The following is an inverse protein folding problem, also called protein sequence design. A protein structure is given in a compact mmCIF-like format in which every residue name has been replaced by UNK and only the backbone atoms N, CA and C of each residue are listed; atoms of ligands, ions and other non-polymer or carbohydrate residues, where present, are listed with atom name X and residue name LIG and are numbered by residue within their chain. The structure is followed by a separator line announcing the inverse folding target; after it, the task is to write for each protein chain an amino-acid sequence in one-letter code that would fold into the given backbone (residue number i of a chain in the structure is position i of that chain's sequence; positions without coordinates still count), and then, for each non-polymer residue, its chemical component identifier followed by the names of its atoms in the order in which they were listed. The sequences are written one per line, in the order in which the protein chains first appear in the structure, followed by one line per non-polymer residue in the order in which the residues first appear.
data_IF_304542259434
#
_entry.id   IF_304542259434
#
_cell.length_a   1.000
_cell.length_b   1.000
_cell.length_c   1.000
_cell.angle_alpha   90.00
_cell.angle_beta   90.00
_cell.angle_gamma   90.00
#
_symmetry.space_group_name_H-M   'P 1'
#
loop_
_entity.id
_entity.type
_entity.pdbx_description
1 polymer ?
#
# COMPACT_ATOMS: atom_id res chain seq x y z
N UNK A 1 -16.85 -30.07 25.71
CA UNK A 1 -17.66 -29.26 26.70
C UNK A 1 -17.55 -27.70 26.98
N UNK A 2 -18.38 -27.14 26.38
CA UNK A 2 -18.15 -25.36 27.13
C UNK A 2 -18.17 -25.43 28.36
N UNK A 3 -17.12 -24.00 29.06
CA UNK A 3 -17.75 -23.22 29.87
C UNK A 3 -16.83 -21.68 29.50
N UNK A 4 -17.79 -21.17 28.36
CA UNK A 4 -16.97 -19.35 28.55
C UNK A 4 -17.59 -18.75 29.69
N UNK A 5 -17.08 -18.36 30.69
CA UNK A 5 -17.60 -17.30 31.96
C UNK A 5 -17.57 -16.05 32.10
N UNK A 6 -18.36 -15.10 31.25
CA UNK A 6 -18.32 -13.75 30.87
C UNK A 6 -18.16 -12.60 33.01
N UNK A 7 -17.02 -12.63 32.43
CA UNK A 7 -16.45 -11.42 33.84
C UNK A 7 -17.41 -10.20 33.41
N UNK A 8 -18.21 -9.56 34.26
CA UNK A 8 -19.27 -8.02 34.29
C UNK A 8 -17.94 -7.17 34.47
N UNK A 9 -18.44 -5.79 33.68
CA UNK A 9 -17.31 -5.02 34.22
C UNK A 9 -17.45 -4.23 35.41
N UNK A 10 -18.08 -4.91 36.22
CA UNK A 10 -17.90 -4.19 37.35
C UNK A 10 -16.81 -4.69 38.62
N UNK A 11 -16.33 -5.80 38.31
CA UNK A 11 -15.14 -6.15 38.77
C UNK A 11 -13.55 -5.58 38.70
N UNK A 12 -13.64 -5.11 37.70
CA UNK A 12 -11.88 -4.14 37.54
C UNK A 12 -11.42 -3.22 38.27
N UNK A 13 -11.82 -2.63 39.10
CA UNK A 13 -11.85 -1.48 39.92
C UNK A 13 -11.61 -1.84 41.60
N UNK A 14 -11.51 -2.99 41.49
CA UNK A 14 -11.07 -3.19 43.03
C UNK A 14 -9.84 -3.43 43.36
N UNK A 15 -9.41 -4.23 42.34
CA UNK A 15 -7.62 -4.48 41.99
C UNK A 15 -6.59 -3.22 41.55
N UNK A 16 -6.59 -1.78 41.54
CA UNK A 16 -5.67 -1.06 41.57
C UNK A 16 -5.09 -0.91 42.82
N UNK A 17 -5.19 -1.39 43.59
CA UNK A 17 -4.66 -0.24 45.23
C UNK A 17 -3.62 -1.24 46.15
N UNK A 18 -3.39 -2.06 45.83
CA UNK A 18 -2.12 -3.02 47.44
C UNK A 18 -0.92 -3.66 46.18
N UNK A 19 -0.44 -3.55 45.29
CA UNK A 19 0.94 -3.94 44.43
C UNK A 19 1.06 -2.50 43.93
N UNK A 20 2.27 -1.19 44.94
CA UNK A 20 3.13 -0.47 44.19
C UNK A 20 4.53 -1.14 43.59
N UNK A 21 4.85 -0.65 42.73
CA UNK A 21 6.43 -0.90 41.95
C UNK A 21 6.40 -2.15 41.19
N UNK A 22 5.64 -2.49 40.22
CA UNK A 22 6.73 -2.77 38.76
C UNK A 22 5.94 -2.12 37.92
N UNK A 23 7.33 -0.97 37.07
CA UNK A 23 5.98 -0.12 36.31
C UNK A 23 5.13 -0.64 35.52
N UNK A 24 3.86 0.51 35.56
CA UNK A 24 3.43 0.25 34.65
C UNK A 24 4.21 1.06 33.51
N UNK A 25 5.07 0.40 32.66
CA UNK A 25 5.38 0.78 31.21
C UNK A 25 4.38 1.77 30.18
N UNK A 26 4.06 2.84 31.39
CA UNK A 26 3.34 3.79 30.27
C UNK A 26 3.82 4.06 29.51
N UNK A 27 4.02 2.91 27.90
CA UNK A 27 4.39 3.81 26.83
C UNK A 27 3.28 2.71 26.06
N UNK A 28 2.32 3.36 25.69
CA UNK A 28 1.92 3.47 24.36
C UNK A 28 2.58 2.69 23.37
N UNK A 29 1.33 1.92 22.72
CA UNK A 29 0.84 2.39 21.07
C UNK A 29 -0.48 1.53 20.94
N UNK A 30 -1.18 1.96 19.90
CA UNK A 30 -0.87 2.82 18.69
C UNK A 30 -0.11 2.08 18.24
N UNK A 31 0.34 1.16 17.68
CA UNK A 31 1.71 0.10 16.97
C UNK A 31 0.99 0.62 15.97
N UNK A 32 0.51 1.97 15.36
CA UNK A 32 0.94 1.87 13.79
C UNK A 32 2.08 1.54 13.99
N UNK A 33 2.53 0.15 13.50
CA UNK A 33 3.36 0.04 12.36
C UNK A 33 4.59 0.35 11.72
N UNK A 34 5.51 1.01 12.64
CA UNK A 34 6.29 1.86 12.21
C UNK A 34 7.37 1.47 11.24
N UNK A 35 7.25 0.28 11.09
CA UNK A 35 7.72 -0.45 9.69
C UNK A 35 7.63 -0.44 8.36
N UNK A 36 6.25 -0.46 8.44
CA UNK A 36 5.13 0.35 6.91
C UNK A 36 4.96 1.58 6.63
N UNK A 37 6.06 2.50 7.26
CA UNK A 37 6.52 3.78 7.04
C UNK A 37 8.03 3.97 6.13
N UNK A 38 8.53 2.40 6.30
CA UNK A 38 10.01 2.62 6.21
C UNK A 38 10.17 2.62 4.83
N UNK A 39 11.10 2.92 3.92
CA UNK A 39 11.33 2.88 2.63
C UNK A 39 11.53 1.48 2.57
N UNK A 40 11.27 0.60 0.94
CA UNK A 40 12.18 -0.51 0.73
C UNK A 40 13.24 -1.03 1.51
N UNK A 41 13.97 -1.70 1.59
CA UNK A 41 15.91 -2.03 1.51
C UNK A 41 15.86 -3.07 0.79
N UNK A 42 16.17 -2.74 -0.40
CA UNK A 42 17.01 -4.44 -1.53
C UNK A 42 18.05 -4.62 -0.57
N UNK A 43 18.56 -4.65 0.35
CA UNK A 43 19.60 -4.92 1.05
C UNK A 43 21.37 -5.67 0.27
N UNK A 44 21.44 -7.03 0.60
CA UNK A 44 22.69 -6.70 -0.15
C UNK A 44 22.28 -8.69 -0.70
N UNK A 45 23.23 -9.14 -1.46
CA UNK A 45 23.63 -10.26 -2.13
C UNK A 45 24.35 -10.88 -1.14
N UNK A 46 24.18 -12.68 -0.67
CA UNK A 46 24.60 -12.98 0.22
C UNK A 46 23.64 -14.77 -0.39
N UNK A 47 24.77 -15.94 0.44
CA UNK A 47 25.18 -17.07 0.01
C UNK A 47 23.68 -17.95 0.32
N UNK A 48 23.15 -17.39 1.58
CA UNK A 48 22.04 -18.19 2.26
C UNK A 48 20.43 -17.92 1.24
N UNK A 49 20.32 -16.55 0.68
CA UNK A 49 19.30 -16.73 0.39
C UNK A 49 19.64 -15.56 -1.14
N UNK A 50 18.63 -16.37 -2.17
CA UNK A 50 18.78 -15.84 -3.53
C UNK A 50 17.46 -14.35 -3.29
N UNK A 51 18.31 -13.75 -4.71
CA UNK A 51 17.69 -12.34 -4.61
C UNK A 51 16.20 -12.27 -5.49
N UNK A 52 14.76 -11.65 -5.11
CA UNK A 52 13.82 -12.00 -5.54
C UNK A 52 13.05 -10.85 -5.06
N UNK A 53 11.52 -10.96 -5.86
CA UNK A 53 11.01 -9.73 -5.63
C UNK A 53 10.02 -10.02 -4.37
N UNK A 54 9.90 -9.09 -3.64
CA UNK A 54 9.21 -8.45 -2.36
C UNK A 54 8.13 -7.28 -1.97
N UNK A 55 7.05 -7.33 -1.43
CA UNK A 55 6.29 -6.30 -1.67
C UNK A 55 6.43 -5.51 -0.30
N UNK A 56 6.64 -3.86 -0.18
CA UNK A 56 6.82 -2.77 0.73
C UNK A 56 4.93 -2.08 0.48
N UNK A 57 4.96 -1.58 1.87
CA UNK A 57 3.79 -0.92 1.62
C UNK A 57 4.74 0.27 1.64
N UNK A 58 3.69 1.02 0.18
CA UNK A 58 3.81 2.63 0.11
C UNK A 58 2.60 3.66 0.76
N UNK A 59 3.02 4.35 1.69
CA UNK A 59 2.08 5.04 2.53
C UNK A 59 1.10 6.19 1.75
N UNK A 60 2.24 6.48 0.71
CA UNK A 60 1.94 7.69 -0.20
C UNK A 60 0.65 7.47 -1.04
N UNK A 61 0.97 6.17 -1.89
CA UNK A 61 0.19 5.88 -2.79
C UNK A 61 -1.47 4.20 -1.88
N UNK A 62 -1.01 4.38 -0.78
CA UNK A 62 -1.65 2.97 0.16
C UNK A 62 -1.58 1.87 -0.60
N UNK A 63 -0.86 1.72 -1.10
CA UNK A 63 -0.59 0.37 -2.12
C UNK A 63 1.16 -0.68 -1.26
N UNK A 64 0.93 -2.05 -1.75
CA UNK A 64 1.90 -2.89 -1.48
C UNK A 64 2.50 -3.14 -2.62
N UNK A 65 3.70 -2.32 -3.04
CA UNK A 65 4.62 -2.51 -4.66
C UNK A 65 5.77 -3.22 -4.33
N UNK A 66 6.12 -3.73 -5.30
CA UNK A 66 6.97 -4.65 -5.68
C UNK A 66 8.22 -3.83 -6.00
N UNK A 67 9.99 -4.54 -4.84
CA UNK A 67 10.76 -4.31 -5.23
C UNK A 67 11.67 -5.63 -5.13
N UNK A 68 12.88 -5.31 -6.08
CA UNK A 68 13.62 -6.33 -5.62
C UNK A 68 14.29 -6.40 -3.97
N UNK A 69 14.31 -7.69 -3.92
CA UNK A 69 15.66 -7.74 -2.30
C UNK A 69 16.55 -8.87 -2.64
N UNK A 70 17.75 -8.14 -1.87
CA UNK A 70 18.71 -8.91 -2.84
C UNK A 70 19.37 -10.55 -1.96
N UNK A 71 18.55 -10.42 -0.94
CA UNK A 71 18.67 -11.59 0.01
C UNK A 71 18.87 -11.53 1.18
N UNK A 72 19.66 -10.92 1.45
CA UNK A 72 20.44 -10.47 3.06
C UNK A 72 19.94 -8.98 3.17
N UNK A 73 19.73 -8.96 4.55
CA UNK A 73 19.75 -7.33 5.22
C UNK A 73 18.57 -6.86 5.03
N UNK A 74 18.24 -5.73 4.97
CA UNK A 74 17.03 -4.86 4.22
C UNK A 74 16.40 -4.63 5.95
N UNK A 75 15.07 -4.37 5.53
CA UNK A 75 13.97 -4.22 6.55
C UNK A 75 12.72 -4.46 6.68
N UNK A 76 11.78 -4.41 7.91
CA UNK A 76 10.93 -5.06 8.15
C UNK A 76 9.52 -5.12 6.65
N UNK A 77 10.04 -3.56 6.18
CA UNK A 77 8.31 -3.40 5.28
C UNK A 77 8.77 -4.59 3.77
N UNK A 78 9.07 -5.57 4.19
CA UNK A 78 9.41 -6.81 3.04
C UNK A 78 8.83 -7.94 3.40
N UNK A 79 7.75 -8.36 2.02
CA UNK A 79 6.58 -9.23 2.08
C UNK A 79 7.04 -10.03 0.95
N UNK A 80 6.52 -11.13 1.38
CA UNK A 80 6.52 -12.23 0.11
C UNK A 80 5.36 -12.10 -0.88
N UNK A 81 4.51 -12.17 0.25
CA UNK A 81 3.19 -12.02 -1.49
C UNK A 81 2.62 -10.50 -0.90
N UNK A 82 2.00 -9.87 -1.61
CA UNK A 82 1.14 -8.42 -1.61
C UNK A 82 0.29 -9.09 -0.28
N UNK A 83 -0.47 -9.69 -0.07
CA UNK A 83 -1.80 -9.75 0.87
C UNK A 83 -1.33 -9.76 1.80
N UNK A 84 -0.01 -10.03 2.15
CA UNK A 84 0.69 -10.41 3.47
C UNK A 84 0.72 -8.84 3.62
N UNK A 85 1.69 -7.95 2.57
CA UNK A 85 1.27 -6.54 3.24
C UNK A 85 0.70 -6.06 3.72
N UNK A 86 -0.47 -6.05 2.65
CA UNK A 86 -1.82 -5.29 2.86
C UNK A 86 -2.34 -5.59 4.46
N UNK A 87 -2.67 -6.69 4.71
CA UNK A 87 -2.59 -7.56 5.93
C UNK A 87 -2.22 -6.86 7.13
N UNK A 88 -0.90 -6.57 6.91
CA UNK A 88 0.13 -6.19 7.72
C UNK A 88 0.03 -4.41 8.44
N UNK A 89 -0.26 -3.47 6.76
CA UNK A 89 0.21 -2.50 6.79
C UNK A 89 -1.27 -1.49 6.66
N UNK A 90 -1.73 -1.81 6.41
CA UNK A 90 -3.50 -1.41 5.47
C UNK A 90 -4.18 -1.72 7.08
N UNK A 91 -4.47 0.18 6.73
CA UNK A 91 -4.90 0.61 8.16
C UNK A 91 -6.65 0.57 7.76
N UNK A 92 -7.40 0.38 9.01
CA UNK A 92 -8.35 -0.08 8.86
C UNK A 92 -9.28 1.53 7.94
N UNK A 93 -9.15 2.71 8.31
CA UNK A 93 -9.64 3.93 7.45
C UNK A 93 -9.24 3.90 6.23
N UNK A 94 -9.07 2.17 5.57
CA UNK A 94 -9.41 2.32 4.20
C UNK A 94 -8.35 3.86 3.54
N UNK A 95 -8.46 3.59 2.33
CA UNK A 95 -8.11 4.73 1.07
C UNK A 95 -9.14 5.68 0.90
N UNK A 96 -9.68 5.92 2.25
CA UNK A 96 -10.88 6.85 2.03
C UNK A 96 -9.49 8.50 2.33
N UNK A 97 -9.31 8.88 1.64
CA UNK A 97 -8.44 9.90 1.91
C UNK A 97 -7.72 10.42 0.57
N UNK A 98 -7.22 11.57 0.45
CA UNK A 98 -6.43 12.20 -1.12
C UNK A 98 -5.13 11.36 -0.61
N UNK A 99 -4.83 11.07 -2.35
CA UNK A 99 -3.61 10.88 -2.78
C UNK A 99 -2.55 11.57 -2.12
N UNK A 100 -1.22 10.98 -1.85
CA UNK A 100 -0.26 11.33 -0.91
C UNK A 100 0.04 11.26 0.20
N UNK A 101 -1.16 11.25 0.96
CA UNK A 101 -2.15 12.15 2.32
C UNK A 101 -2.03 13.28 2.50
N UNK A 102 -2.28 14.13 1.38
CA UNK A 102 -2.70 15.47 1.33
C UNK A 102 -3.92 15.80 2.25
N UNK A 103 -4.34 16.72 2.81
CA UNK A 103 -4.89 17.61 3.66
C UNK A 103 -6.43 17.66 2.91
N UNK A 104 -7.42 16.49 2.87
CA UNK A 104 -8.66 17.62 2.82
C UNK A 104 -9.30 18.78 2.41
N UNK A 105 -9.17 19.16 0.91
CA UNK A 105 -9.88 20.59 1.47
C UNK A 105 -11.12 21.01 1.63
N UNK A 106 -11.97 20.33 2.39
CA UNK A 106 -13.92 19.95 2.58
C UNK A 106 -13.71 18.77 2.14
N UNK A 107 -15.79 18.65 2.59
CA UNK A 107 -16.46 17.29 2.09
C UNK A 107 -17.32 17.98 1.07
N UNK A 108 -17.90 16.69 0.56
CA UNK A 108 -19.11 16.64 0.17
C UNK A 108 -19.69 15.95 -0.04
N UNK A 109 -21.25 15.91 -0.56
CA UNK A 109 -21.99 14.52 -0.39
C UNK A 109 -22.73 14.96 -1.75
N UNK A 110 -24.10 13.86 -1.57
CA UNK A 110 -25.30 14.04 -2.83
C UNK A 110 -26.51 14.94 -2.11
N UNK A 111 -26.10 16.05 -1.16
CA UNK A 111 -27.34 16.56 -0.77
C UNK A 111 -27.41 17.62 -0.94
N UNK A 112 -25.95 18.57 -1.49
CA UNK A 112 -25.53 19.76 -1.46
C UNK A 112 -24.35 20.67 -1.24
N UNK A 113 -23.22 19.13 -0.42
CA UNK A 113 -22.17 19.74 -0.02
C UNK A 113 -20.89 19.10 -1.44
N UNK A 114 -20.63 21.12 -2.06
CA UNK A 114 -19.95 20.62 -3.38
C UNK A 114 -18.50 21.03 -3.02
N UNK A 115 -17.69 20.18 -3.73
CA UNK A 115 -16.30 20.70 -3.36
C UNK A 115 -15.98 22.06 -4.36
N UNK A 116 -14.75 22.65 -3.19
CA UNK A 116 -14.12 24.20 -3.93
C UNK A 116 -13.51 24.16 -5.26
N UNK A 117 -13.54 25.12 -6.01
CA UNK A 117 -13.06 24.54 -7.36
C UNK A 117 -11.13 24.18 -7.38
N UNK A 118 -10.97 23.44 -8.43
CA UNK A 118 -10.01 22.73 -8.44
C UNK A 118 -9.87 21.41 -7.80
N UNK A 119 -10.82 20.98 -6.85
CA UNK A 119 -10.79 19.88 -6.32
C UNK A 119 -11.55 18.97 -6.58
N UNK A 120 -12.14 17.71 -6.39
CA UNK A 120 -13.05 16.53 -6.86
C UNK A 120 -13.64 15.96 -5.68
N UNK A 121 -14.68 15.15 -5.60
CA UNK A 121 -15.37 14.70 -4.77
C UNK A 121 -14.72 13.24 -4.64
N UNK A 122 -14.02 12.83 -3.93
CA UNK A 122 -14.19 11.33 -3.66
C UNK A 122 -14.68 10.47 -2.19
N UNK A 123 -15.69 9.99 -2.59
CA UNK A 123 -16.68 9.00 -1.87
C UNK A 123 -16.07 8.03 -1.25
N UNK A 124 -16.85 7.98 0.05
CA UNK A 124 -15.97 7.19 0.66
C UNK A 124 -16.67 6.15 0.92
N UNK A 125 -17.32 5.10 1.74
CA UNK A 125 -18.45 3.11 1.69
C UNK A 125 -19.59 4.39 1.89
N UNK A 126 -20.28 5.57 2.15
CA UNK A 126 -20.97 6.06 2.55
C UNK A 126 -21.28 7.57 1.17
N UNK A 127 -22.45 8.02 1.07
CA UNK A 127 -22.62 8.68 0.86
C UNK A 127 -21.89 10.14 0.81
N UNK A 128 -21.09 10.35 1.69
CA UNK A 128 -20.05 11.48 2.19
C UNK A 128 -18.65 11.31 1.64
N UNK A 129 -18.41 12.25 0.81
CA UNK A 129 -16.83 11.91 0.69
C UNK A 129 -16.21 12.90 1.07
N UNK A 130 -14.54 13.00 0.29
CA UNK A 130 -13.84 13.93 0.76
C UNK A 130 -13.32 15.05 -0.30
N UNK A 131 -12.96 16.29 -0.33
CA UNK A 131 -12.61 17.29 -1.53
C UNK A 131 -10.78 16.58 -1.76
N UNK A 132 -10.24 16.47 -2.64
CA UNK A 132 -9.20 16.15 -2.83
C UNK A 132 -8.64 16.76 -4.12
N UNK A 133 -7.38 17.19 -4.34
CA UNK A 133 -7.08 18.12 -5.34
C UNK A 133 -7.46 17.19 -6.84
N UNK A 134 -7.70 17.80 -7.53
CA UNK A 134 -8.43 17.59 -8.72
C UNK A 134 -7.11 16.74 -9.88
N UNK A 135 -6.21 17.82 -9.85
CA UNK A 135 -5.10 17.18 -10.88
C UNK A 135 -4.56 16.23 -9.90
N UNK A 136 -4.00 16.18 -8.72
CA UNK A 136 -3.17 15.32 -8.27
C UNK A 136 -3.54 14.27 -7.88
N UNK A 137 -5.22 13.53 -7.94
CA UNK A 137 -6.14 12.40 -8.44
C UNK A 137 -6.17 12.08 -9.73
N UNK A 138 -6.33 13.18 -10.83
CA UNK A 138 -6.44 12.91 -12.47
C UNK A 138 -4.90 11.91 -12.39
N UNK A 139 -4.12 12.55 -12.16
CA UNK A 139 -2.59 12.41 -12.42
C UNK A 139 -2.29 10.95 -11.12
N UNK A 140 -2.95 10.43 -10.55
CA UNK A 140 -2.97 9.27 -9.55
C UNK A 140 -3.13 8.25 -10.55
N UNK A 141 -4.89 8.62 -10.89
CA UNK A 141 -5.61 7.43 -11.57
C UNK A 141 -4.92 7.07 -13.02
N UNK A 142 -4.36 7.98 -13.73
CA UNK A 142 -3.95 8.17 -14.90
C UNK A 142 -2.26 6.86 -14.99
N UNK A 143 -2.36 6.84 -13.55
CA UNK A 143 -0.56 6.00 -13.64
C UNK A 143 -0.86 4.73 -13.11
N UNK A 144 -2.59 4.72 -12.70
CA UNK A 144 -2.64 3.33 -12.40
C UNK A 144 -3.08 2.14 -13.29
N UNK A 145 -3.38 3.02 -14.55
CA UNK A 145 -3.37 2.10 -15.81
C UNK A 145 -2.40 2.81 -16.69
N UNK A 146 -1.03 2.46 -17.13
CA UNK A 146 -0.70 3.18 -17.78
C UNK A 146 -0.36 2.75 -19.40
N UNK A 147 0.01 3.03 -20.07
CA UNK A 147 0.31 2.33 -21.76
C UNK A 147 1.61 2.59 -22.29
N UNK A 148 2.39 2.00 -22.93
CA UNK A 148 3.62 1.52 -23.32
C UNK A 148 3.48 2.01 -24.64
N UNK A 149 4.60 3.05 -25.00
CA UNK A 149 4.57 3.80 -26.24
C UNK A 149 5.95 3.10 -27.12
N UNK A 150 6.06 3.22 -28.55
CA UNK A 150 6.47 2.67 -29.31
C UNK A 150 6.64 0.59 -29.51
N UNK A 151 4.95 0.53 -29.89
CA UNK A 151 5.12 -0.73 -30.05
C UNK A 151 4.75 -2.19 -28.97
N UNK A 152 5.62 -1.60 -27.82
CA UNK A 152 5.37 -2.20 -26.22
C UNK A 152 3.99 -2.73 -25.96
N UNK A 153 3.95 -3.52 -24.99
CA UNK A 153 3.20 -4.12 -24.60
C UNK A 153 3.37 -3.98 -22.87
N UNK A 154 1.92 -3.47 -21.97
CA UNK A 154 2.31 -3.06 -20.67
C UNK A 154 2.47 -4.64 -20.24
N UNK A 155 3.36 -4.89 -19.64
CA UNK A 155 3.87 -6.03 -18.76
C UNK A 155 2.40 -6.16 -17.30
N UNK A 156 1.84 -7.51 -17.46
CA UNK A 156 0.78 -7.39 -16.52
C UNK A 156 1.00 -8.69 -15.35
N UNK A 157 0.61 -8.51 -14.30
CA UNK A 157 0.50 -9.55 -13.21
C UNK A 157 -1.16 -10.25 -13.12
N UNK A 158 -1.10 -11.50 -12.86
CA UNK A 158 -2.27 -12.53 -12.44
C UNK A 158 -2.36 -12.55 -11.11
N UNK A 159 -3.78 -11.43 -10.91
CA UNK A 159 -4.21 -11.66 -9.76
C UNK A 159 -5.84 -12.55 -9.10
N UNK A 160 -6.10 -12.53 -8.25
CA UNK A 160 -7.65 -13.17 -8.00
C UNK A 160 -8.99 -12.47 -8.57
N UNK A 161 -8.30 -11.16 -8.84
CA UNK A 161 -9.30 -10.46 -9.58
C UNK A 161 -8.94 -10.35 -11.55
N UNK A 162 -7.94 -11.10 -11.98
CA UNK A 162 -7.58 -10.85 -12.99
C UNK A 162 -6.10 -10.34 -13.45
N UNK A 163 -5.99 -9.70 -14.31
CA UNK A 163 -4.74 -9.29 -14.86
C UNK A 163 -4.49 -7.49 -14.70
N UNK A 164 -3.37 -7.27 -13.62
CA UNK A 164 -3.77 -6.14 -13.50
C UNK A 164 -2.30 -5.27 -14.01
N UNK A 165 -1.70 -4.25 -14.10
CA UNK A 165 -0.56 -3.95 -14.64
C UNK A 165 0.43 -4.18 -13.34
N UNK A 166 1.56 -4.02 -13.59
CA UNK A 166 2.66 -4.66 -12.71
C UNK A 166 3.19 -2.90 -12.54
N UNK A 167 2.92 -2.63 -11.41
CA UNK A 167 3.42 -1.38 -11.11
C UNK A 167 4.43 -1.41 -9.81
N UNK A 168 5.36 -0.60 -9.91
CA UNK A 168 6.06 -0.12 -8.74
C UNK A 168 6.28 0.82 -8.32
N UNK A 169 7.02 1.08 -7.17
CA UNK A 169 7.30 2.70 -6.58
C UNK A 169 8.19 3.39 -7.68
N UNK A 170 9.54 2.93 -8.21
CA UNK A 170 10.19 3.48 -8.58
C UNK A 170 10.75 2.62 -9.65
N UNK A 171 11.46 3.47 -10.52
CA UNK A 171 12.41 1.76 -11.43
C UNK A 171 13.67 1.90 -10.46
N UNK A 172 14.39 2.48 -9.23
CA UNK A 172 14.92 2.04 -8.81
C UNK A 172 15.25 0.85 -7.72
N UNK A 173 13.93 0.66 -7.94
CA UNK A 173 13.31 -0.81 -7.12
C UNK A 173 14.08 -1.92 -7.84
N UNK A 174 14.07 -2.07 -8.89
CA UNK A 174 14.58 -2.78 -10.23
C UNK A 174 13.13 -4.09 -9.76
N UNK A 175 11.80 -3.55 -9.97
CA UNK A 175 11.16 -4.78 -10.03
C UNK A 175 10.74 -5.23 -11.51
N UNK A 176 11.15 -4.67 -12.52
CA UNK A 176 10.50 -5.16 -13.59
C UNK A 176 11.55 -6.36 -14.32
N UNK A 177 10.34 -7.20 -14.62
CA UNK A 177 11.48 -8.54 -15.21
C UNK A 177 12.36 -8.24 -16.32
N UNK A 178 13.25 -9.32 -16.05
CA UNK A 178 14.43 -8.87 -17.14
C UNK A 178 14.17 -9.09 -18.59
N UNK A 179 15.10 -7.91 -18.84
CA UNK A 179 14.27 -7.43 -20.60
C UNK A 179 13.30 -6.63 -20.62
N UNK A 180 12.85 -5.94 -19.76
CA UNK A 180 11.58 -5.29 -19.73
C UNK A 180 12.63 -3.95 -19.59
N UNK A 181 11.56 -2.90 -20.19
CA UNK A 181 11.79 -1.52 -19.88
C UNK A 181 11.16 -1.03 -18.65
N UNK A 182 11.48 -0.33 -17.89
CA UNK A 182 10.74 0.42 -16.59
C UNK A 182 10.88 1.97 -17.22
N UNK A 183 9.62 2.66 -16.84
CA UNK A 183 8.83 3.50 -17.09
C UNK A 183 8.37 4.38 -15.95
N UNK A 184 9.02 5.64 -15.19
CA UNK A 184 8.96 5.90 -13.87
C UNK A 184 7.50 7.27 -14.22
N UNK A 185 6.90 7.11 -13.87
CA UNK A 185 5.96 7.93 -13.62
C UNK A 185 5.63 8.91 -11.86
N UNK A 186 5.06 9.49 -11.60
CA UNK A 186 5.59 10.36 -10.05
C UNK A 186 4.64 9.43 -9.36
N UNK A 187 3.80 8.59 -9.18
CA UNK A 187 3.29 8.10 -8.08
C UNK A 187 3.78 6.72 -8.52
N UNK A 188 3.93 6.18 -9.75
CA UNK A 188 3.54 4.41 -9.88
C UNK A 188 5.22 4.77 -10.97
N UNK A 189 5.81 3.67 -11.15
CA UNK A 189 6.51 3.16 -12.28
C UNK A 189 5.93 2.08 -12.88
N UNK A 190 5.96 1.52 -13.97
CA UNK A 190 5.39 0.48 -14.76
C UNK A 190 6.61 0.44 -15.31
N UNK A 191 6.38 -1.52 -16.19
CA UNK A 191 7.01 -2.08 -17.02
C UNK A 191 6.61 -2.81 -18.45
N UNK A 192 7.21 -2.16 -19.45
CA UNK A 192 6.87 -2.02 -20.80
C UNK A 192 8.05 -2.96 -21.56
N UNK A 193 7.09 -4.07 -22.25
CA UNK A 193 8.03 -5.06 -22.87
C UNK A 193 7.63 -5.10 -24.33
N UNK A 194 8.50 -6.45 -25.10
CA UNK A 194 8.01 -6.63 -26.57
C UNK A 194 7.11 -7.53 -25.96
N UNK A 195 5.97 -7.37 -27.38
CA UNK A 195 5.04 -8.68 -27.52
C UNK A 195 5.51 -10.06 -27.69
N UNK A 196 6.61 -9.90 -28.71
CA UNK A 196 7.09 -11.64 -28.37
C UNK A 196 7.40 -12.00 -27.44
N UNK A 197 7.69 -11.50 -26.35
CA UNK A 197 8.63 -12.08 -24.85
C UNK A 197 7.17 -11.74 -23.74
N UNK A 198 6.49 -10.89 -23.75
CA UNK A 198 5.90 -10.18 -23.10
C UNK A 198 4.11 -10.43 -23.24
N UNK A 199 3.85 -10.42 -24.48
CA UNK A 199 2.38 -10.39 -25.08
C UNK A 199 1.96 -11.48 -24.33
N UNK A 200 -0.04 -11.75 -24.99
CA UNK A 200 -0.61 -12.59 -24.88
C UNK A 200 0.16 -13.89 -25.60
N UNK A 201 -0.09 -15.08 -24.91
CA UNK A 201 0.37 -16.00 -25.67
C UNK A 201 -0.59 -17.01 -26.38
N UNK A 202 -0.70 -16.31 -27.85
CA UNK A 202 -1.63 -17.14 -28.83
C UNK A 202 -1.90 -18.85 -28.89
N UNK A 203 -2.92 -19.25 -28.02
CA UNK A 203 -4.00 -20.38 -27.59
C UNK A 203 -3.58 -21.12 -28.91
#
# INVERSE_FOLDING_TARGET
MSFYREFTFSEMFFAAALFGLLTISSFTQALEVEHCNKEPDQGHTCDTRKPGIRYHYDRTTNKCLPFLYKGCGGNRNNYMAPFDCMSQCMAWDGPYGCVGKKNSTGLCDNKGLTCPEGSICKYGPTTTGVCCDKETEEQYNKELNPKCDGGKVLIKQKTSMGWLPLLGKKCSYEFCPEGADCVEGKWFAHCCGSEEKFGPKKA
#
